data_IF_668598808994
#
_entry.id   IF_668598808994
#
_cell.length_a   1.000
_cell.length_b   1.000
_cell.length_c   1.000
_cell.angle_alpha   90.00
_cell.angle_beta   90.00
_cell.angle_gamma   90.00
#
_symmetry.space_group_name_H-M   'P 1'
#
loop_
_entity.id
_entity.type
_entity.pdbx_description
1 polymer ?
#
# COMPACT_ATOMS: atom_id res chain seq x y z
N UNK A 1 5.76 -18.37 9.57
CA UNK A 1 4.93 -19.49 8.41
C UNK A 1 5.20 -19.07 7.21
N UNK A 2 4.44 -20.56 6.57
CA UNK A 2 4.52 -20.36 4.96
C UNK A 2 3.52 -19.67 4.54
N UNK A 3 3.56 -19.23 3.69
CA UNK A 3 2.03 -18.26 2.71
C UNK A 3 1.70 -19.39 1.64
N UNK A 4 0.91 -19.80 2.23
CA UNK A 4 0.12 -20.57 1.24
C UNK A 4 -0.76 -20.25 -0.17
N UNK A 5 -1.30 -19.04 0.03
CA UNK A 5 -2.51 -18.27 -0.90
C UNK A 5 -2.28 -16.53 -0.64
N UNK A 6 -2.08 -15.74 -1.54
CA UNK A 6 -2.37 -14.62 -1.39
C UNK A 6 -3.16 -14.41 -3.07
N UNK A 7 -3.88 -12.97 -2.25
CA UNK A 7 -4.52 -11.99 -3.27
C UNK A 7 -3.80 -10.83 -2.92
N UNK A 8 -3.26 -9.79 -4.12
CA UNK A 8 -3.10 -8.83 -4.87
C UNK A 8 -3.58 -7.91 -5.47
N UNK A 9 -4.33 -7.13 -4.55
CA UNK A 9 -5.37 -6.05 -5.11
C UNK A 9 -4.56 -4.77 -5.85
N UNK A 10 -4.10 -4.38 -7.12
CA UNK A 10 -3.85 -3.15 -7.69
C UNK A 10 -1.96 -4.07 -8.20
N UNK A 11 -2.24 -5.27 -8.56
CA UNK A 11 -1.12 -6.26 -9.16
C UNK A 11 -1.02 -5.96 -10.65
N UNK A 12 -1.00 -4.83 -11.55
CA UNK A 12 -1.28 -4.51 -12.59
C UNK A 12 0.06 -3.39 -12.64
N UNK A 13 0.64 -3.32 -12.08
CA UNK A 13 1.81 -2.57 -11.64
C UNK A 13 2.62 -2.39 -10.47
N UNK A 14 3.76 -1.32 -10.45
CA UNK A 14 4.16 -1.19 -9.44
C UNK A 14 4.64 -1.88 -8.08
N UNK A 15 3.99 -1.46 -7.11
CA UNK A 15 4.33 -2.89 -5.96
C UNK A 15 3.61 -3.48 -6.24
N UNK A 16 2.60 -3.69 -6.21
CA UNK A 16 1.52 -4.59 -6.67
C UNK A 16 1.86 -5.85 -7.84
N UNK A 17 2.89 -5.11 -8.76
CA UNK A 17 3.31 -6.49 -9.16
C UNK A 17 4.31 -7.06 -9.14
N UNK A 18 5.55 -6.35 -8.35
CA UNK A 18 6.38 -7.07 -7.98
C UNK A 18 6.17 -7.56 -6.94
N UNK A 19 4.71 -7.38 -6.08
CA UNK A 19 4.78 -8.31 -5.19
C UNK A 19 4.20 -9.69 -5.69
N UNK A 20 3.43 -9.59 -6.21
CA UNK A 20 2.88 -10.61 -6.82
C UNK A 20 4.09 -11.79 -7.76
N UNK A 21 4.57 -11.13 -8.36
CA UNK A 21 5.95 -11.77 -9.05
C UNK A 21 6.85 -12.38 -7.60
N UNK A 22 6.89 -11.61 -6.79
CA UNK A 22 7.65 -12.61 -5.67
C UNK A 22 7.16 -13.64 -5.01
N UNK A 23 5.39 -13.52 -4.36
CA UNK A 23 5.22 -14.11 -3.62
C UNK A 23 4.89 -15.69 -4.90
N UNK A 24 4.49 -15.30 -6.14
CA UNK A 24 4.56 -16.42 -7.54
C UNK A 24 6.18 -17.05 -7.39
N UNK A 25 7.16 -16.56 -7.26
CA UNK A 25 8.48 -16.92 -7.22
C UNK A 25 8.75 -18.10 -6.31
N UNK A 26 7.99 -17.48 -4.81
CA UNK A 26 8.24 -18.04 -3.62
C UNK A 26 7.29 -19.09 -3.30
N UNK A 27 7.07 -19.90 -4.54
CA UNK A 27 5.76 -20.72 -4.81
C UNK A 27 4.21 -20.72 -4.03
N UNK A 28 4.09 -19.43 -3.62
CA UNK A 28 2.71 -18.95 -3.34
C UNK A 28 1.55 -19.15 -4.39
N UNK A 29 0.24 -19.57 -3.96
CA UNK A 29 -0.61 -19.33 -4.70
C UNK A 29 -1.22 -17.88 -4.87
N UNK A 30 -0.98 -17.15 -5.81
CA UNK A 30 -1.44 -16.11 -5.90
C UNK A 30 -2.87 -15.43 -7.15
N UNK A 31 -3.78 -14.74 -6.06
CA UNK A 31 -4.70 -14.05 -7.20
C UNK A 31 -4.36 -12.85 -7.53
N UNK A 32 -4.10 -12.54 -8.34
CA UNK A 32 -3.53 -11.09 -8.65
C UNK A 32 -4.51 -9.80 -9.50
N UNK A 33 -5.30 -8.87 -8.96
CA UNK A 33 -6.62 -8.27 -9.47
C UNK A 33 -6.06 -7.05 -9.91
N UNK A 34 -6.03 -6.74 -10.65
CA UNK A 34 -6.14 -5.60 -11.45
C UNK A 34 -7.24 -4.64 -11.56
N UNK A 35 -7.10 -3.72 -12.81
CA UNK A 35 -8.00 -2.51 -12.89
C UNK A 35 -9.45 -3.25 -13.51
N UNK A 36 -9.48 -4.21 -14.00
CA UNK A 36 -10.69 -5.46 -14.74
C UNK A 36 -11.29 -5.36 -13.51
N UNK A 37 -11.23 -5.72 -11.69
CA UNK A 37 -11.56 -6.31 -10.74
C UNK A 37 -11.36 -4.76 -10.08
N UNK A 38 -13.03 -4.07 -9.70
CA UNK A 38 -13.02 -2.39 -8.81
C UNK A 38 -13.21 -2.91 -7.48
N UNK A 39 -12.09 -3.06 -7.00
CA UNK A 39 -11.61 -3.00 -5.33
C UNK A 39 -12.61 -2.19 -4.85
N UNK A 40 -13.01 -0.43 -4.96
CA UNK A 40 -13.70 -0.21 -4.37
C UNK A 40 -15.44 -0.25 -4.32
N UNK A 41 -15.78 -1.45 -5.27
CA UNK A 41 -17.37 -2.31 -4.77
C UNK A 41 -17.26 -3.30 -4.05
N UNK A 42 -17.97 -3.22 -3.08
CA UNK A 42 -18.14 -4.62 -1.29
C UNK A 42 -18.20 -5.63 -2.70
N UNK A 43 -19.16 -6.02 -3.54
CA UNK A 43 -19.46 -7.55 -3.90
C UNK A 43 -18.14 -7.99 -4.80
N UNK A 44 -17.58 -7.34 -5.52
CA UNK A 44 -15.97 -7.49 -6.09
C UNK A 44 -14.86 -7.94 -4.57
N UNK A 45 -14.92 -7.26 -3.92
CA UNK A 45 -14.07 -7.55 -3.05
C UNK A 45 -14.44 -8.71 -2.39
N UNK A 46 -15.83 -8.79 -1.76
CA UNK A 46 -16.27 -10.09 -1.53
C UNK A 46 -15.89 -11.15 -2.15
N UNK A 47 -16.36 -11.08 -3.30
CA UNK A 47 -15.78 -11.82 -4.25
C UNK A 47 -14.81 -12.73 -4.66
N UNK A 48 -13.36 -11.54 -4.62
CA UNK A 48 -12.00 -11.34 -4.37
C UNK A 48 -11.09 -12.71 -3.37
N UNK A 49 -12.01 -12.45 -2.20
CA UNK A 49 -11.56 -12.70 -0.86
C UNK A 49 -12.13 -14.03 -0.74
N UNK A 50 -13.25 -14.34 -1.22
CA UNK A 50 -14.15 -16.16 -1.28
C UNK A 50 -12.99 -16.79 -2.56
N UNK A 51 -12.57 -16.49 -3.80
CA UNK A 51 -11.61 -17.13 -4.73
C UNK A 51 -10.56 -17.02 -4.11
N UNK A 52 -9.99 -16.14 -3.44
CA UNK A 52 -8.29 -16.18 -2.88
C UNK A 52 -8.08 -17.03 -1.92
N UNK A 53 -9.20 -17.51 -1.06
CA UNK A 53 -9.27 -17.87 0.16
C UNK A 53 -8.14 -17.99 1.03
N UNK A 54 -7.46 -16.41 0.97
CA UNK A 54 -6.15 -15.95 1.23
C UNK A 54 -5.88 -16.25 2.49
N UNK A 55 -3.80 -16.15 2.50
CA UNK A 55 -3.45 -16.06 4.11
C UNK A 55 -2.50 -14.73 4.18
N UNK A 56 -2.63 -14.09 3.24
CA UNK A 56 -2.08 -12.53 2.78
C UNK A 56 -2.95 -12.07 1.81
N UNK A 57 -3.74 -11.22 2.48
CA UNK A 57 -3.76 -9.68 0.75
C UNK A 57 -3.09 -8.63 1.44
N UNK A 58 -3.23 -8.56 0.00
CA UNK A 58 -1.90 -6.81 0.15
C UNK A 58 -2.81 -5.78 -1.13
N UNK A 59 -3.34 -4.81 -0.10
CA UNK A 59 -3.83 -3.90 -1.04
C UNK A 59 -2.57 -2.90 -1.46
N UNK A 60 -2.38 -2.78 -2.62
CA UNK A 60 -1.59 -1.98 -3.46
C UNK A 60 -2.36 -0.82 -4.36
N UNK A 61 -3.46 -1.08 -4.67
CA UNK A 61 -4.23 -0.47 -5.49
C UNK A 61 -4.27 1.33 -5.26
N UNK A 62 -4.38 2.14 -5.82
CA UNK A 62 -4.83 3.22 -5.93
C UNK A 62 -4.63 4.64 -6.98
N UNK A 63 -5.10 6.10 -6.62
CA UNK A 63 -5.39 6.67 -7.79
C UNK A 63 -3.93 7.23 -7.64
N UNK A 64 -3.28 7.70 -8.81
CA UNK A 64 -2.19 8.60 -9.06
C UNK A 64 -3.01 10.02 -8.93
N UNK A 65 -2.18 10.92 -7.84
CA UNK A 65 -2.53 12.18 -7.54
C UNK A 65 -2.07 13.09 -8.33
N UNK A 66 -2.79 14.26 -8.55
CA UNK A 66 -2.37 15.40 -9.81
C UNK A 66 -1.49 15.79 -8.98
N UNK A 67 -0.30 16.30 -9.81
CA UNK A 67 0.85 17.08 -9.06
C UNK A 67 0.67 18.74 -9.51
N UNK A 68 0.51 19.00 -8.14
CA UNK A 68 -0.06 20.63 -8.45
C UNK A 68 0.21 21.26 -7.08
N UNK A 69 0.24 22.17 -7.11
CA UNK A 69 0.11 23.40 -5.73
C UNK A 69 -0.95 23.26 -5.22
N UNK A 70 -1.26 23.89 -4.04
CA UNK A 70 -2.87 23.39 -2.99
C UNK A 70 -4.09 24.30 -4.12
N UNK A 71 -3.41 25.54 -4.04
CA UNK A 71 -4.29 26.34 -4.66
C UNK A 71 -4.60 26.62 -6.61
N UNK A 72 -3.85 25.85 -6.94
CA UNK A 72 -4.04 24.80 -8.40
C UNK A 72 -4.92 23.52 -8.48
N UNK A 73 -5.21 23.01 -7.12
CA UNK A 73 -5.72 21.63 -7.49
C UNK A 73 -7.54 22.15 -7.16
N UNK A 74 -8.43 20.69 -8.23
CA UNK A 74 -9.80 21.44 -7.81
C UNK A 74 -10.09 20.40 -6.49
N UNK A 75 -11.43 20.50 -6.31
CA UNK A 75 -12.01 19.31 -5.32
C UNK A 75 -11.88 17.56 -5.64
N UNK A 76 -12.04 18.14 -6.73
CA UNK A 76 -12.57 16.60 -7.50
C UNK A 76 -10.29 15.56 -7.19
N UNK A 77 -9.72 16.65 -7.81
CA UNK A 77 -8.23 15.96 -7.83
C UNK A 77 -8.00 15.80 -6.81
N UNK A 78 -8.00 16.64 -5.70
CA UNK A 78 -7.53 16.69 -3.93
C UNK A 78 -8.27 15.27 -3.47
N UNK A 79 -9.84 15.00 -3.83
CA UNK A 79 -10.45 13.94 -2.87
C UNK A 79 -9.99 12.83 -3.55
N UNK A 80 -9.99 12.76 -5.25
CA UNK A 80 -9.69 11.55 -5.51
C UNK A 80 -8.96 10.47 -5.13
N UNK A 81 -7.89 10.32 -4.08
CA UNK A 81 -7.20 9.56 -3.57
C UNK A 81 -7.94 8.93 -1.98
N UNK A 82 -9.16 9.61 -1.50
CA UNK A 82 -9.81 9.61 -0.75
C UNK A 82 -11.06 8.42 -1.34
N UNK A 83 -11.33 8.73 -2.26
CA UNK A 83 -12.66 8.08 -3.08
C UNK A 83 -12.29 6.93 -3.75
N UNK A 84 -11.03 6.39 -3.77
CA UNK A 84 -10.25 5.24 -4.54
C UNK A 84 -9.75 4.27 -2.72
N UNK A 85 -8.54 4.89 -2.43
CA UNK A 85 -7.54 4.81 -2.03
C UNK A 85 -7.73 4.08 -0.38
N UNK A 86 -8.57 5.29 0.31
CA UNK A 86 -8.99 4.88 1.41
C UNK A 86 -10.72 3.84 1.55
N UNK A 87 -11.08 4.26 0.37
CA UNK A 87 -12.17 3.24 0.38
C UNK A 87 -11.76 1.76 -0.15
N UNK A 88 -11.22 1.55 -0.97
CA UNK A 88 -10.30 -0.04 -0.97
C UNK A 88 -10.22 -0.36 0.42
N UNK A 89 -9.20 0.07 1.22
CA UNK A 89 -8.42 -0.43 2.41
C UNK A 89 -9.89 -0.38 3.16
N UNK A 90 -10.68 1.05 3.49
CA UNK A 90 -11.90 0.46 4.13
C UNK A 90 -12.58 -0.75 3.58
N UNK A 91 -13.16 -1.07 2.43
CA UNK A 91 -14.12 -2.67 1.93
C UNK A 91 -13.36 -3.33 2.15
N UNK A 92 -12.03 -3.94 1.95
CA UNK A 92 -11.20 -4.63 1.88
C UNK A 92 -11.01 -5.19 3.49
N UNK A 93 -10.87 -4.15 4.38
CA UNK A 93 -10.58 -4.59 5.48
C UNK A 93 -12.19 -4.91 6.54
N UNK A 94 -13.23 -4.27 6.39
CA UNK A 94 -14.46 -4.73 6.44
C UNK A 94 -15.05 -5.80 6.07
N UNK A 95 -14.50 -6.76 4.99
CA UNK A 95 -14.91 -7.67 4.15
C UNK A 95 -13.80 -8.92 4.91
N UNK A 96 -12.98 -8.40 5.06
CA UNK A 96 -12.09 -9.38 5.39
C UNK A 96 -12.51 -9.81 7.29
N UNK A 97 -13.59 -8.62 8.16
CA UNK A 97 -13.90 -8.90 9.41
C UNK A 97 -15.35 -9.35 9.55
N UNK A 98 -15.75 -9.14 8.26
CA UNK A 98 -17.23 -9.58 8.15
C UNK A 98 -17.55 -11.04 7.90
N UNK A 99 -16.93 -11.80 7.29
CA UNK A 99 -16.22 -13.10 6.73
C UNK A 99 -14.90 -13.52 7.12
N UNK A 100 -14.65 -13.90 8.55
CA UNK A 100 -13.23 -13.69 8.53
C UNK A 100 -12.40 -14.03 8.04
N UNK A 101 -11.12 -13.36 7.46
CA UNK A 101 -10.02 -14.74 7.19
C UNK A 101 -9.28 -15.51 8.23
N UNK A 102 -8.49 -16.80 7.83
CA UNK A 102 -8.48 -17.62 8.72
C UNK A 102 -7.73 -17.48 9.37
N UNK A 103 -7.86 -18.00 11.40
CA UNK A 103 -7.20 -17.05 12.11
C UNK A 103 -5.21 -17.01 11.59
N UNK A 104 -4.95 -15.83 11.80
CA UNK A 104 -3.04 -16.13 11.55
C UNK A 104 -2.82 -15.36 9.97
N UNK A 105 -3.66 -15.26 9.20
CA UNK A 105 -3.85 -14.07 7.95
C UNK A 105 -3.61 -12.83 8.39
N UNK A 106 -3.05 -12.32 7.33
CA UNK A 106 -2.33 -11.11 7.53
C UNK A 106 -2.92 -9.77 5.90
N UNK A 107 -3.44 -8.58 6.79
CA UNK A 107 -4.25 -7.67 5.28
C UNK A 107 -2.87 -6.40 5.77
N UNK A 108 -2.37 -6.29 4.75
CA UNK A 108 -1.27 -5.43 4.51
C UNK A 108 -1.89 -4.29 3.68
N UNK A 109 -1.87 -3.30 3.76
CA UNK A 109 -2.57 -1.51 2.90
C UNK A 109 -0.74 -1.28 2.76
N UNK A 110 -0.78 -0.96 1.48
CA UNK A 110 0.46 -0.14 1.08
C UNK A 110 -0.05 1.41 1.50
N UNK A 111 0.41 1.95 1.96
CA UNK A 111 0.35 3.34 2.47
C UNK A 111 1.34 4.21 1.78
N UNK A 112 1.86 5.45 2.16
CA UNK A 112 2.98 6.13 1.38
C UNK A 112 3.53 6.84 3.23
N UNK A 113 4.79 7.34 2.85
CA UNK A 113 5.77 8.12 3.91
C UNK A 113 4.95 9.63 3.52
N UNK A 114 4.21 9.96 2.46
CA UNK A 114 3.57 11.57 2.25
C UNK A 114 2.64 11.34 3.55
N UNK A 115 2.01 10.02 3.80
CA UNK A 115 1.07 10.16 5.21
C UNK A 115 1.82 10.41 6.14
N UNK A 116 2.87 10.78 6.62
CA UNK A 116 3.83 10.51 7.69
C UNK A 116 4.39 12.61 7.71
N UNK A 117 4.90 12.28 6.55
CA UNK A 117 5.64 13.82 6.26
C UNK A 117 4.75 14.68 5.79
N UNK A 118 3.79 14.62 4.98
CA UNK A 118 3.15 15.48 4.25
C UNK A 118 3.76 15.12 2.87
N UNK A 119 2.70 15.74 1.43
CA UNK A 119 3.55 16.09 0.38
C UNK A 119 2.86 17.03 -0.38
N UNK A 120 3.08 18.55 -0.13
CA UNK A 120 2.10 19.56 -0.75
C UNK A 120 1.93 19.27 -2.10
N UNK A 121 2.76 19.02 -2.89
CA UNK A 121 2.42 18.97 -4.50
C UNK A 121 1.59 17.68 -4.79
N UNK A 122 1.27 17.31 -3.69
CA UNK A 122 0.07 15.93 -3.89
C UNK A 122 -1.20 15.97 -3.67
N UNK A 123 -1.98 17.00 -3.40
CA UNK A 123 -3.03 17.32 -3.17
C UNK A 123 -3.56 16.01 -1.90
N UNK A 124 -4.93 15.95 -1.70
CA UNK A 124 -5.11 15.37 -0.86
C UNK A 124 -4.82 13.11 -0.66
N UNK A 125 -3.52 13.46 -1.17
CA UNK A 125 -2.80 12.04 -1.50
C UNK A 125 -2.40 11.66 0.14
N UNK A 126 -1.47 12.68 0.73
CA UNK A 126 -0.82 12.95 1.91
C UNK A 126 -2.03 12.07 3.16
N UNK A 127 -2.81 12.93 3.13
CA UNK A 127 -4.17 12.85 3.84
C UNK A 127 -5.03 11.55 3.79
N UNK A 128 -4.96 11.27 2.26
CA UNK A 128 -5.95 9.77 2.17
C UNK A 128 -4.57 9.14 2.47
N UNK A 129 -3.48 8.78 2.82
CA UNK A 129 -2.48 7.64 2.92
C UNK A 129 -2.51 7.84 4.33
N UNK A 130 -2.31 9.26 5.08
CA UNK A 130 -2.18 8.93 6.47
C UNK A 130 -3.73 8.20 6.59
N UNK A 131 -4.76 8.41 6.17
CA UNK A 131 -6.30 7.86 6.97
C UNK A 131 -6.08 6.30 6.24
N UNK A 132 -5.06 6.00 5.56
CA UNK A 132 -5.15 4.46 5.68
C UNK A 132 -4.20 3.73 6.65
N UNK A 133 -2.99 4.65 7.54
CA UNK A 133 -2.64 3.92 8.65
C UNK A 133 -3.53 3.68 9.93
N UNK A 134 -4.63 5.02 9.87
CA UNK A 134 -5.18 4.95 11.15
C UNK A 134 -6.62 3.51 10.10
N UNK A 135 -6.75 3.16 9.50
CA UNK A 135 -7.98 2.37 8.98
C UNK A 135 -7.30 1.18 9.47
N UNK A 136 -5.99 0.62 9.16
CA UNK A 136 -5.05 -0.46 9.18
C UNK A 136 -5.19 -0.58 10.98
N UNK A 137 -5.26 0.43 12.01
CA UNK A 137 -5.32 0.33 13.74
C UNK A 137 -6.04 0.35 14.13
N UNK A 138 -7.38 0.77 13.18
CA UNK A 138 -8.87 0.46 13.41
C UNK A 138 -9.38 -0.86 13.49
N UNK A 139 -9.21 -1.90 12.26
CA UNK A 139 -9.20 -2.90 11.77
C UNK A 139 -8.34 -4.12 12.58
N UNK A 140 -7.12 -3.35 13.52
CA UNK A 140 -6.29 -4.22 14.09
C UNK A 140 -7.32 -4.33 15.30
N UNK A 141 -8.00 -3.38 15.75
CA UNK A 141 -8.91 -2.93 17.66
C UNK A 141 -9.80 -3.90 17.27
N UNK A 142 -10.58 -3.73 16.02
CA UNK A 142 -11.77 -4.98 15.60
C UNK A 142 -11.67 -5.90 15.69
N UNK A 143 -10.17 -6.71 15.01
CA UNK A 143 -9.96 -8.35 15.04
C UNK A 143 -9.78 -8.43 16.70
N UNK A 144 -8.57 -7.59 17.15
CA UNK A 144 -8.41 -8.35 18.79
C UNK A 144 -9.64 -8.27 19.56
N UNK A 145 -10.50 -7.50 19.17
CA UNK A 145 -11.72 -7.24 20.13
C UNK A 145 -13.05 -8.37 20.10
N UNK A 146 -12.60 -8.95 18.79
CA UNK A 146 -13.54 -9.92 18.55
C UNK A 146 -12.68 -11.56 18.28
N UNK A 147 -11.00 -11.61 18.71
CA UNK A 147 -10.93 -12.79 18.92
C UNK A 147 -10.15 -13.74 17.54
N UNK A 148 -10.45 -12.28 16.61
CA UNK A 148 -10.48 -12.93 14.89
C UNK A 148 -9.13 -13.73 14.63
N UNK A 149 -8.19 -13.19 14.99
CA UNK A 149 -6.71 -13.35 14.89
C UNK A 149 -5.96 -12.80 13.72
N UNK A 150 -6.81 -11.95 12.65
CA UNK A 150 -6.15 -11.39 11.77
C UNK A 150 -5.11 -10.15 11.96
N UNK A 151 -4.16 -10.09 11.43
CA UNK A 151 -3.55 -9.13 11.74
C UNK A 151 -3.71 -7.83 10.44
N UNK A 152 -4.10 -6.73 10.74
CA UNK A 152 -3.71 -5.94 10.24
C UNK A 152 -2.79 -4.77 9.77
N UNK A 153 -1.99 -4.58 8.80
CA UNK A 153 -0.37 -3.56 8.89
C UNK A 153 -0.84 -2.59 7.86
N UNK A 154 -0.12 -1.31 8.19
CA UNK A 154 0.26 -0.41 7.60
C UNK A 154 1.10 -0.46 6.71
N UNK A 155 1.85 -0.57 5.59
CA UNK A 155 3.39 -0.04 5.25
C UNK A 155 3.63 0.91 4.61
N UNK A 156 4.13 2.02 4.70
CA UNK A 156 4.60 3.06 4.10
C UNK A 156 6.50 3.46 3.47
N UNK A 157 6.03 3.00 2.57
CA UNK A 157 7.72 3.44 1.88
C UNK A 157 7.89 5.07 1.71
N UNK A 158 8.67 5.42 2.59
CA UNK A 158 9.19 6.81 2.61
C UNK A 158 10.16 7.51 2.03
N UNK A 159 10.34 6.90 0.37
CA UNK A 159 11.03 7.23 -0.61
C UNK A 159 9.91 7.11 -1.87
N UNK A 160 10.37 8.28 -2.74
CA UNK A 160 9.72 8.06 -4.16
C UNK A 160 10.55 6.52 -5.19
N UNK A 161 9.41 6.00 -5.15
CA UNK A 161 9.86 4.53 -5.70
C UNK A 161 10.18 4.79 -7.49
N UNK A 162 11.46 4.78 -7.43
CA UNK A 162 12.03 4.52 -8.94
C UNK A 162 11.55 3.63 -9.82
N UNK A 163 11.12 3.68 -10.93
CA UNK A 163 10.71 3.10 -12.12
C UNK A 163 9.16 3.13 -11.58
N UNK A 164 8.23 3.45 -11.10
CA UNK A 164 7.10 3.64 -10.54
C UNK A 164 6.05 5.10 -10.77
N UNK A 165 4.78 4.69 -11.97
CA UNK A 165 4.36 5.69 -12.22
C UNK A 165 3.67 7.06 -11.51
N UNK A 166 4.00 6.73 -10.00
CA UNK A 166 3.70 7.77 -8.82
C UNK A 166 4.99 8.75 -8.39
N UNK A 167 6.15 7.78 -8.42
CA UNK A 167 7.28 7.67 -8.20
C UNK A 167 8.26 8.92 -9.12
N UNK A 168 7.51 8.39 -10.32
CA UNK A 168 8.36 9.31 -11.56
C UNK A 168 7.45 10.77 -11.74
N UNK A 169 6.35 10.37 -11.50
CA UNK A 169 5.83 11.97 -11.70
C UNK A 169 6.23 13.11 -10.32
N UNK A 170 6.25 12.33 -9.21
CA UNK A 170 6.50 13.21 -8.45
C UNK A 170 7.60 13.54 -8.30
N UNK A 171 8.73 13.10 -8.68
CA UNK A 171 10.11 13.40 -8.83
C UNK A 171 10.56 14.13 -9.84
N UNK A 172 8.91 14.50 -10.94
CA UNK A 172 9.47 15.54 -11.95
C UNK A 172 8.92 16.48 -11.41
N UNK A 173 7.42 16.23 -10.75
CA UNK A 173 7.13 17.58 -10.06
C UNK A 173 8.04 18.34 -8.78
N UNK A 174 8.84 17.53 -7.74
CA UNK A 174 9.24 18.56 -7.42
C UNK A 174 10.70 18.49 -7.34
N UNK A 175 11.61 17.88 -8.26
CA UNK A 175 12.56 18.36 -9.31
C UNK A 175 12.54 19.98 -10.04
N UNK A 176 11.73 19.92 -10.43
CA UNK A 176 10.85 21.38 -11.26
C UNK A 176 10.63 22.07 -10.57
N UNK A 177 10.26 21.83 -8.81
CA UNK A 177 9.90 23.37 -7.74
C UNK A 177 11.16 23.63 -7.52
N UNK A 178 12.25 22.70 -7.11
CA UNK A 178 13.42 22.96 -6.36
C UNK A 178 14.61 23.38 -7.79
N UNK A 179 14.29 23.68 -8.81
CA UNK A 179 14.89 24.13 -10.42
C UNK A 179 15.75 22.60 -10.47
N UNK A 180 15.51 21.82 -10.59
CA UNK A 180 16.25 20.51 -10.65
C UNK A 180 15.99 19.53 -11.83
N UNK A 181 17.02 18.52 -12.09
CA UNK A 181 16.12 17.71 -12.90
C UNK A 181 15.50 16.46 -11.99
N UNK A 182 14.68 15.57 -12.60
CA UNK A 182 14.19 14.54 -11.51
C UNK A 182 14.85 13.55 -10.95
N UNK A 183 15.92 13.21 -11.77
CA UNK A 183 17.10 12.31 -11.16
C UNK A 183 18.14 13.04 -10.37
N UNK A 184 18.38 14.01 -10.74
CA UNK A 184 19.25 14.98 -9.32
C UNK A 184 18.27 14.65 -8.01
N UNK A 185 16.80 15.57 -8.16
CA UNK A 185 16.57 14.97 -6.94
C UNK A 185 16.09 13.88 -6.44
N UNK A 186 16.59 12.73 -7.03
CA UNK A 186 16.29 11.34 -6.49
C UNK A 186 17.42 11.41 -6.36
N UNK A 187 18.95 11.52 -7.12
CA UNK A 187 19.96 10.88 -6.29
C UNK A 187 20.04 11.60 -4.95
N UNK A 188 20.32 13.52 -4.85
CA UNK A 188 20.08 14.14 -3.67
C UNK A 188 19.56 13.47 -2.62
N UNK A 189 18.18 13.18 -2.96
CA UNK A 189 16.82 13.25 -1.60
C UNK A 189 16.85 11.69 -1.12
N UNK A 190 17.38 10.68 -1.76
CA UNK A 190 17.24 9.31 -1.68
C UNK A 190 18.67 8.70 -2.05
N UNK A 191 20.03 8.77 -1.35
CA UNK A 191 21.09 8.55 -2.20
C UNK A 191 20.91 6.60 -1.88
N UNK A 192 20.55 6.40 -0.86
CA UNK A 192 19.69 4.88 -0.65
C UNK A 192 18.38 4.32 -1.61
N UNK A 193 18.52 4.47 -2.67
CA UNK A 193 17.05 3.90 -3.48
C UNK A 193 16.51 3.05 -2.89
N UNK A 194 15.03 3.08 -2.90
CA UNK A 194 13.87 2.22 -2.77
C UNK A 194 12.79 1.84 -3.85
N UNK A 195 13.29 0.42 -4.78
CA UNK A 195 12.26 0.44 -5.70
C UNK A 195 10.81 -0.38 -5.13
N UNK A 196 10.22 -0.70 -6.36
CA UNK A 196 9.13 -1.57 -5.97
C UNK A 196 9.31 -2.81 -5.77
N UNK A 197 10.81 -3.64 -6.01
CA UNK A 197 11.20 -4.66 -5.36
C UNK A 197 11.83 -4.85 -4.24
N UNK A 198 11.99 -3.94 -3.33
CA UNK A 198 12.67 -3.68 -2.37
C UNK A 198 11.43 -3.70 -1.45
N UNK A 199 10.39 -2.95 -1.83
CA UNK A 199 8.64 -2.70 -1.10
C UNK A 199 8.64 -4.26 -0.89
N UNK A 200 8.11 -5.33 -2.19
CA UNK A 200 7.89 -6.63 -2.17
C UNK A 200 8.84 -7.14 -0.72
N UNK A 201 9.99 -7.64 -1.02
CA UNK A 201 10.76 -8.34 -0.24
C UNK A 201 10.37 -7.48 1.51
N UNK A 202 10.05 -6.30 2.02
CA UNK A 202 9.54 -6.32 2.91
C UNK A 202 8.14 -6.65 3.12
N UNK A 203 7.45 -6.33 2.15
CA UNK A 203 5.79 -7.20 2.55
C UNK A 203 6.38 -8.52 2.70
N UNK A 204 6.46 -9.65 1.84
CA UNK A 204 7.15 -10.61 2.16
C UNK A 204 7.79 -11.32 3.83
N UNK A 205 8.43 -10.24 3.76
CA UNK A 205 8.98 -10.44 5.44
C UNK A 205 8.29 -10.05 6.27
N UNK A 206 7.37 -9.22 6.49
CA UNK A 206 6.23 -8.88 7.28
C UNK A 206 5.24 -10.38 7.83
N UNK A 207 5.20 -10.92 6.61
CA UNK A 207 3.79 -11.67 5.68
C UNK A 207 4.37 -12.81 6.31
N UNK A 208 5.73 -13.32 6.02
CA UNK A 208 6.46 -14.47 7.28
C UNK A 208 6.45 -14.01 8.45
N UNK A 209 6.05 -13.09 9.23
CA UNK A 209 6.62 -12.90 10.67
C UNK A 209 7.59 -12.78 10.99
N UNK A 210 9.00 -12.41 9.48
CA UNK A 210 10.09 -12.38 10.59
C UNK A 210 10.54 -10.87 10.65
N UNK A 211 9.91 -10.00 10.61
CA UNK A 211 9.75 -8.48 10.82
C UNK A 211 8.69 -7.97 11.47
N UNK A 212 8.61 -6.87 12.47
CA UNK A 212 7.54 -6.31 12.51
C UNK A 212 6.09 -6.81 13.33
N UNK A 213 6.46 -7.96 14.19
CA UNK A 213 5.54 -9.00 13.96
C UNK A 213 4.23 -8.20 15.04
N UNK A 214 4.39 -7.19 15.76
CA UNK A 214 3.87 -6.84 16.64
C UNK A 214 3.20 -5.29 16.23
N UNK A 215 3.54 -4.71 15.20
CA UNK A 215 3.62 -3.31 14.98
C UNK A 215 2.44 -3.33 13.98
N UNK A 216 1.53 -2.34 13.76
CA UNK A 216 0.34 -2.32 13.03
C UNK A 216 1.02 -0.84 11.97
N UNK A 217 1.82 -0.39 12.04
CA UNK A 217 2.49 0.70 11.06
C UNK A 217 3.79 0.17 11.11
N UNK A 218 4.66 0.22 9.93
CA UNK A 218 5.58 -0.11 9.62
C UNK A 218 6.53 0.98 8.43
N UNK A 219 7.16 1.78 8.51
CA UNK A 219 7.84 1.63 7.44
C UNK A 219 9.00 1.34 6.69
N UNK A 220 9.57 1.68 5.21
CA UNK A 220 10.17 0.74 4.15
C UNK A 220 11.08 2.07 3.50
N UNK A 221 12.56 1.78 3.65
CA UNK A 221 13.27 2.74 3.01
C UNK A 221 14.03 1.93 2.13
N UNK A 222 15.01 2.51 1.34
CA UNK A 222 16.31 1.64 1.05
C UNK A 222 17.50 1.12 2.01
N UNK A 223 17.30 1.21 3.28
CA UNK A 223 17.93 0.74 4.09
C UNK A 223 17.02 -0.31 5.20
N UNK A 224 16.11 -0.54 4.93
CA UNK A 224 15.58 -1.37 5.18
C UNK A 224 13.94 -1.60 6.08
N UNK A 225 13.50 -1.85 6.42
CA UNK A 225 12.09 -1.81 7.70
C UNK A 225 12.38 -1.20 8.52
N UNK A 226 11.32 -0.36 9.28
CA UNK A 226 11.27 0.08 10.88
C UNK A 226 10.07 0.54 11.26
N UNK A 227 10.04 -0.12 12.39
CA UNK A 227 8.31 0.59 13.57
C UNK A 227 7.99 1.40 13.62
N UNK A 228 7.27 2.04 13.65
CA UNK A 228 6.85 3.53 14.24
C UNK A 228 6.04 3.47 15.71
#
# INVERSE_FOLDING_TARGET
>A
MSIQSALVIGAGSGVGQATAGALTAAGTRVLAAGRERDATDPAQVAALLAEADPDLVVVAAGTRPRMAAIDEQSWESFSAPWNVDVRIAFEVGRAALARPLRPGSTVLIVSSGAGLDGSPLSGGYAGAKRTQMFVARYLQRASDARGRGIRFVALAPRQLLAGTRIGTAAAAAYGAENGESAETFMERRFPVPLDAAGVARAILAIAAREEGREATLLTVTGKGLEAI
#
